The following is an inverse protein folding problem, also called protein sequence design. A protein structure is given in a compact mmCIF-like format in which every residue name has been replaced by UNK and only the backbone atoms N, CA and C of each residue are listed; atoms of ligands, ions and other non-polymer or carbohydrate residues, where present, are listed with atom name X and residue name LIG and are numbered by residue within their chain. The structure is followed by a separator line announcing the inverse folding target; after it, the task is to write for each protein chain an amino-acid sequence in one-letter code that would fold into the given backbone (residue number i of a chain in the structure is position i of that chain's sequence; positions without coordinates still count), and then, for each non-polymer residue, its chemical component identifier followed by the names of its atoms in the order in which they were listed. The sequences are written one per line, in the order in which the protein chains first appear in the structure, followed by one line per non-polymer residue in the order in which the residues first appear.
data_IF_381623263978
#
_entry.id   IF_381623263978
#
_cell.length_a   1.000
_cell.length_b   1.000
_cell.length_c   1.000
_cell.angle_alpha   90.00
_cell.angle_beta   90.00
_cell.angle_gamma   90.00
#
_symmetry.space_group_name_H-M   'P 1'
#
loop_
_entity.id
_entity.type
_entity.pdbx_description
1 polymer ?
#
# COMPACT_ATOMS: atom_id res chain seq x y z
N UNK A 1 18.92 6.53 -22.21
CA UNK A 1 17.95 5.10 -22.63
C UNK A 1 18.92 4.49 -23.09
N UNK A 2 19.05 3.46 -23.16
CA UNK A 2 20.08 2.59 -23.47
C UNK A 2 19.63 0.86 -23.61
N UNK A 3 19.26 0.06 -24.77
CA UNK A 3 19.19 -1.31 -24.52
C UNK A 3 19.65 -2.18 -23.47
N UNK A 4 21.08 -1.33 -23.72
CA UNK A 4 22.31 -2.16 -22.62
C UNK A 4 21.88 -2.42 -21.48
N UNK A 5 21.17 -1.27 -20.99
CA UNK A 5 20.78 -0.87 -19.66
C UNK A 5 19.83 -1.87 -19.23
N UNK A 6 19.40 -1.69 -20.12
CA UNK A 6 17.70 -3.36 -20.07
C UNK A 6 18.59 -4.88 -20.05
N UNK A 7 19.36 -5.06 -21.10
CA UNK A 7 19.90 -6.54 -21.05
C UNK A 7 20.27 -6.54 -19.71
N UNK A 8 21.31 -6.10 -19.00
CA UNK A 8 21.93 -5.57 -18.04
C UNK A 8 20.84 -6.19 -15.97
N UNK A 9 19.98 -5.18 -16.58
CA UNK A 9 18.68 -5.25 -15.54
C UNK A 9 17.89 -6.55 -15.70
N UNK A 10 17.64 -6.88 -17.09
CA UNK A 10 16.61 -8.29 -16.85
C UNK A 10 17.01 -9.33 -16.08
N UNK A 11 17.83 -9.65 -15.51
CA UNK A 11 18.38 -10.77 -14.35
C UNK A 11 17.91 -10.21 -13.41
N UNK A 12 18.02 -11.53 -12.88
CA UNK A 12 17.56 -10.49 -11.26
C UNK A 12 19.19 -10.29 -10.37
N UNK A 13 19.13 -9.22 -9.21
CA UNK A 13 20.32 -8.64 -8.93
C UNK A 13 20.40 -8.92 -7.27
N UNK A 14 19.15 -9.75 -6.55
CA UNK A 14 19.32 -10.15 -5.57
C UNK A 14 20.54 -9.69 -4.55
N UNK A 15 20.66 -8.75 -3.56
CA UNK A 15 21.57 -8.99 -2.64
C UNK A 15 21.74 -9.87 -1.58
N UNK A 16 22.51 -10.01 -0.33
CA UNK A 16 23.21 -11.80 0.04
C UNK A 16 21.66 -11.54 1.24
N UNK A 17 21.15 -10.64 1.12
CA UNK A 17 20.01 -10.41 2.80
C UNK A 17 19.06 -10.52 1.90
N UNK A 18 18.20 -10.65 0.18
CA UNK A 18 17.03 -10.29 -0.62
C UNK A 18 17.05 -11.88 -0.80
N UNK A 19 15.60 -11.91 -1.21
CA UNK A 19 15.07 -13.20 -1.92
C UNK A 19 13.89 -13.15 -2.82
N UNK A 20 13.24 -13.40 -3.44
CA UNK A 20 12.15 -13.31 -4.37
C UNK A 20 10.86 -13.07 -3.37
N UNK A 21 10.78 -13.48 -2.44
CA UNK A 21 9.89 -13.68 -1.29
C UNK A 21 9.72 -12.44 -0.13
N UNK A 22 11.01 -11.89 0.22
CA UNK A 22 11.57 -10.95 0.80
C UNK A 22 11.03 -9.67 0.13
N UNK A 23 11.21 -9.22 -1.38
CA UNK A 23 10.97 -8.33 -2.20
C UNK A 23 9.49 -8.42 -2.57
N UNK A 24 9.19 -9.68 -2.78
CA UNK A 24 7.28 -9.59 -2.95
C UNK A 24 6.77 -8.85 -1.82
N UNK A 25 7.06 -9.18 -0.36
CA UNK A 25 6.45 -9.01 0.76
C UNK A 25 6.53 -8.08 0.95
N UNK A 26 7.87 -7.06 0.44
CA UNK A 26 7.70 -5.35 0.42
C UNK A 26 7.32 -4.61 -0.30
N UNK A 27 7.07 -5.21 -1.43
CA UNK A 27 6.22 -4.84 -2.55
C UNK A 27 4.39 -5.46 -2.73
N UNK A 28 4.25 -6.23 -1.97
CA UNK A 28 2.56 -6.69 -1.70
C UNK A 28 1.70 -5.33 -1.86
N UNK A 29 2.40 -4.82 0.06
CA UNK A 29 1.42 -3.58 0.16
C UNK A 29 0.54 -2.84 -0.61
N UNK A 30 1.92 -2.34 -1.87
CA UNK A 30 1.39 -1.41 -2.67
C UNK A 30 0.15 -1.84 -3.46
N UNK A 31 -0.33 -3.19 -3.80
CA UNK A 31 -1.04 -3.86 -4.44
C UNK A 31 -2.36 -3.91 -3.74
N UNK A 32 -2.50 -3.26 -2.62
CA UNK A 32 -3.21 -3.58 -1.33
C UNK A 32 -4.50 -2.59 -1.78
N UNK A 33 -5.40 -2.20 -1.01
CA UNK A 33 -6.27 -1.40 -1.15
C UNK A 33 -7.88 -1.50 -1.43
N UNK A 34 -7.97 -2.42 -2.93
CA UNK A 34 -8.73 -3.24 -3.72
C UNK A 34 -9.98 -2.45 -2.92
N UNK A 35 -10.59 -2.54 -1.57
CA UNK A 35 -11.48 -2.95 -1.12
C UNK A 35 -11.73 -0.77 -0.05
N UNK A 36 -11.27 -0.14 -0.46
CA UNK A 36 -11.12 1.19 -0.05
C UNK A 36 -12.60 1.72 -1.20
N UNK A 37 -12.81 0.72 -2.18
CA UNK A 37 -14.29 1.77 -2.78
C UNK A 37 -15.59 0.89 -1.82
N UNK A 38 -15.21 -0.49 -1.62
CA UNK A 38 -16.38 -0.87 -0.70
C UNK A 38 -16.69 -0.24 0.57
N UNK A 39 -15.75 0.56 1.29
CA UNK A 39 -15.40 1.19 2.21
C UNK A 39 -16.75 2.68 2.11
N UNK A 40 -16.68 2.85 1.23
CA UNK A 40 -17.70 4.39 0.81
C UNK A 40 -18.85 3.52 0.12
N UNK A 41 -19.39 2.26 0.13
CA UNK A 41 -20.47 1.34 -0.43
C UNK A 41 -21.81 2.31 -0.17
N UNK A 42 -22.10 2.68 1.29
CA UNK A 42 -23.21 3.54 1.48
C UNK A 42 -23.54 5.04 0.65
N UNK A 43 -22.78 5.53 0.32
CA UNK A 43 -22.33 7.09 -0.29
C UNK A 43 -22.37 6.70 -1.79
N UNK A 44 -22.65 5.55 -2.25
CA UNK A 44 -22.84 5.51 -3.77
C UNK A 44 -23.76 5.90 -4.23
N UNK A 45 -24.49 5.68 -5.46
CA UNK A 45 -26.03 5.94 -6.09
C UNK A 45 -26.34 4.95 -6.77
N UNK A 46 -25.31 3.91 -6.79
CA UNK A 46 -25.28 2.55 -7.47
C UNK A 46 -24.26 1.63 -6.88
N UNK A 47 -24.25 1.09 -5.84
CA UNK A 47 -23.57 0.34 -5.29
C UNK A 47 -23.21 -0.91 -5.80
N UNK A 48 -24.28 -1.48 -6.76
CA UNK A 48 -23.59 -3.07 -6.73
C UNK A 48 -22.89 -2.77 -8.26
N UNK A 49 -23.38 -1.85 -8.58
CA UNK A 49 -22.42 -1.47 -10.26
C UNK A 49 -21.36 -1.16 -9.99
N UNK A 50 -20.77 0.35 -9.31
CA UNK A 50 -20.09 1.12 -9.08
C UNK A 50 -19.18 0.38 -8.71
N UNK A 51 -19.04 -0.94 -7.18
CA UNK A 51 -17.71 -1.02 -6.85
C UNK A 51 -17.16 -2.03 -7.80
N UNK A 52 -17.70 -2.73 -8.40
CA UNK A 52 -17.26 -3.91 -9.23
C UNK A 52 -16.39 -3.23 -10.35
N UNK A 53 -17.02 -2.30 -11.20
CA UNK A 53 -16.62 -1.39 -12.23
C UNK A 53 -15.76 -1.13 -11.83
N UNK A 54 -15.56 -0.07 -10.48
CA UNK A 54 -14.51 0.86 -10.12
C UNK A 54 -12.68 -0.24 -9.80
N UNK A 55 -13.38 -1.24 -9.19
CA UNK A 55 -12.15 -1.69 -8.33
C UNK A 55 -11.63 -2.41 -9.60
N UNK A 56 -12.08 -2.81 -10.72
CA UNK A 56 -11.66 -3.55 -11.56
C UNK A 56 -11.03 -2.42 -12.28
N UNK A 57 -11.26 -1.55 -12.95
CA UNK A 57 -10.91 -0.46 -13.40
C UNK A 57 -9.60 -0.15 -12.86
N UNK A 58 -9.45 0.38 -11.39
CA UNK A 58 -8.27 0.74 -10.80
C UNK A 58 -7.27 -0.07 -10.72
N UNK A 59 -7.42 -1.51 -10.17
CA UNK A 59 -6.27 -2.29 -10.37
C UNK A 59 -5.89 -2.83 -11.73
N UNK A 60 -6.57 -2.80 -12.91
CA UNK A 60 -5.83 -2.89 -14.34
C UNK A 60 -5.08 -1.44 -14.31
N UNK A 61 -5.53 -0.12 -14.35
CA UNK A 61 -5.13 0.83 -14.12
C UNK A 61 -3.36 1.05 -13.54
N UNK A 62 -3.41 0.60 -12.36
CA UNK A 62 -2.57 0.40 -11.80
C UNK A 62 -1.30 -0.73 -11.82
N UNK A 63 -1.72 -1.71 -12.56
CA UNK A 63 -1.12 -2.70 -12.84
C UNK A 63 -0.35 -2.48 -14.12
N UNK A 64 -1.10 -1.95 -14.81
CA UNK A 64 -0.66 -0.71 -16.31
C UNK A 64 0.55 -0.05 -15.78
N UNK A 65 0.65 0.58 -14.91
CA UNK A 65 1.01 1.58 -14.01
C UNK A 65 2.52 1.00 -13.89
N UNK A 66 2.66 -0.13 -12.62
CA UNK A 66 3.63 -0.59 -12.14
C UNK A 66 4.28 -1.49 -13.06
N UNK A 67 4.12 -1.78 -14.64
CA UNK A 67 4.80 -2.83 -15.38
C UNK A 67 5.68 -1.43 -16.03
N UNK A 68 4.59 -0.42 -16.64
CA UNK A 68 5.30 1.09 -17.43
C UNK A 68 6.57 1.37 -16.68
N UNK A 69 6.31 1.89 -15.49
CA UNK A 69 7.24 2.41 -14.50
C UNK A 69 8.80 1.18 -14.44
N UNK A 70 8.04 -0.03 -14.13
CA UNK A 70 9.07 -0.76 -14.08
C UNK A 70 10.12 -1.00 -15.36
N UNK A 71 9.79 -0.81 -16.64
CA UNK A 71 9.98 -1.20 -17.93
C UNK A 71 11.22 0.10 -18.15
N UNK A 72 11.02 1.44 -17.75
CA UNK A 72 11.00 2.65 -17.85
C UNK A 72 12.53 2.90 -17.04
N UNK A 73 12.47 2.30 -15.68
CA UNK A 73 13.27 2.14 -14.77
C UNK A 73 14.50 1.30 -15.17
N UNK A 74 14.03 0.09 -15.79
CA UNK A 74 14.95 -0.75 -16.59
C UNK A 74 15.96 -0.24 -17.31
N UNK A 75 15.50 1.11 -18.38
CA UNK A 75 15.77 1.56 -19.49
C UNK A 75 16.82 3.00 -19.12
N UNK A 76 16.50 3.24 -17.88
CA UNK A 76 17.23 4.54 -18.07
C UNK A 76 18.03 4.73 -17.13
N UNK A 77 17.81 3.84 -15.83
CA UNK A 77 19.36 3.61 -15.40
C UNK A 77 20.06 2.36 -15.45
N UNK A 78 21.41 2.08 -14.78
CA UNK A 78 21.81 0.75 -14.23
C UNK A 78 21.61 0.06 -13.36
N UNK A 79 21.96 -1.28 -13.44
CA UNK A 79 21.97 -1.88 -12.44
C UNK A 79 22.69 -1.11 -10.68
N UNK A 80 22.94 -0.41 -11.11
CA UNK A 80 24.19 0.21 -9.75
C UNK A 80 23.34 1.32 -9.33
N UNK A 81 22.89 1.89 -10.33
CA UNK A 81 21.85 2.98 -9.56
C UNK A 81 21.00 3.03 -9.57
N UNK A 82 19.77 1.72 -9.70
CA UNK A 82 18.82 1.49 -9.43
C UNK A 82 19.26 0.37 -7.72
N UNK A 83 20.38 0.00 -7.41
CA UNK A 83 21.02 -0.54 -6.13
C UNK A 83 21.33 -0.14 -5.39
N UNK A 84 20.94 1.66 -5.56
CA UNK A 84 22.10 2.47 -4.61
C UNK A 84 20.21 3.04 -3.92
N UNK A 85 20.64 2.68 -2.03
CA UNK A 85 19.98 2.93 -0.91
C UNK A 85 19.77 4.53 -1.23
N UNK A 86 20.77 5.43 -1.30
CA UNK A 86 20.66 6.52 -0.55
C UNK A 86 20.23 8.00 -1.65
N UNK A 87 20.19 7.23 -2.70
CA UNK A 87 19.04 8.02 -3.87
C UNK A 87 17.19 7.83 -3.66
N UNK A 88 16.39 8.64 -3.34
CA UNK A 88 15.47 8.43 -4.52
C UNK A 88 15.69 8.31 -6.02
N UNK A 89 15.78 7.68 -6.67
CA UNK A 89 16.20 7.22 -7.85
C UNK A 89 14.86 8.37 -8.67
N UNK A 90 13.74 7.82 -8.44
CA UNK A 90 12.32 8.11 -8.79
C UNK A 90 12.90 10.01 -9.23
N UNK A 91 13.40 10.74 -8.35
CA UNK A 91 13.15 12.19 -8.00
C UNK A 91 14.32 12.33 -8.89
N UNK A 92 15.20 11.71 -9.17
CA UNK A 92 16.82 12.33 -9.95
C UNK A 92 16.99 11.96 -11.21
N UNK A 93 15.52 11.29 -11.72
CA UNK A 93 15.28 11.45 -13.32
C UNK A 93 13.98 12.22 -13.16
N UNK A 94 13.57 13.13 -12.27
CA UNK A 94 11.99 14.02 -12.66
C UNK A 94 12.60 15.05 -13.20
N UNK A 95 11.90 15.70 -14.02
CA UNK A 95 12.26 16.96 -15.57
C UNK A 95 10.63 17.38 -15.28
N UNK A 96 10.90 18.81 -14.93
CA UNK A 96 11.62 20.01 -15.06
C UNK A 96 12.13 20.39 -13.75
N UNK A 97 11.73 19.75 -12.24
CA UNK A 97 11.56 20.07 -11.02
C UNK A 97 11.91 18.77 -10.29
N UNK A 98 12.93 18.19 -9.63
CA UNK A 98 13.27 17.32 -9.14
C UNK A 98 12.48 17.58 -7.33
N UNK A 99 12.19 18.51 -6.94
CA UNK A 99 11.28 19.11 -5.49
C UNK A 99 9.85 18.65 -5.93
N UNK A 100 9.31 18.55 -7.21
CA UNK A 100 8.36 17.72 -7.26
C UNK A 100 7.73 16.73 -6.84
N UNK A 101 8.68 15.36 -6.96
CA UNK A 101 8.27 14.49 -6.71
C UNK A 101 8.90 13.95 -4.86
N UNK A 102 9.59 14.72 -4.21
CA UNK A 102 9.53 14.56 -2.80
C UNK A 102 8.15 15.41 -2.19
N UNK A 103 7.84 16.54 -2.88
CA UNK A 103 6.89 16.99 -2.80
C UNK A 103 5.64 16.11 -2.57
N UNK A 104 5.32 15.46 -3.92
CA UNK A 104 4.52 14.14 -3.88
C UNK A 104 4.23 13.09 -3.22
N UNK A 105 5.39 12.65 -2.93
CA UNK A 105 5.80 11.45 -2.02
C UNK A 105 5.59 11.94 -0.44
N UNK A 106 5.27 13.30 -0.08
CA UNK A 106 4.94 13.39 0.88
C UNK A 106 3.31 13.67 1.39
N UNK A 107 2.69 14.74 0.13
CA UNK A 107 1.62 14.66 0.13
C UNK A 107 0.86 13.50 0.45
N UNK A 108 1.08 12.22 -0.98
CA UNK A 108 0.25 11.24 -1.09
C UNK A 108 0.65 10.09 -0.02
N UNK A 109 1.47 10.08 0.98
CA UNK A 109 1.88 9.67 1.90
C UNK A 109 0.75 10.08 2.76
N UNK A 110 0.97 11.28 3.05
CA UNK A 110 0.04 11.59 4.68
C UNK A 110 -1.54 11.61 3.56
N UNK A 111 -1.71 11.52 2.98
CA UNK A 111 -3.53 11.41 2.35
C UNK A 111 -3.60 9.88 2.70
N UNK A 112 -2.42 9.13 2.35
CA UNK A 112 -2.54 7.49 2.24
C UNK A 112 -3.12 7.34 3.79
N UNK A 113 -2.29 7.82 4.97
CA UNK A 113 -2.19 7.76 6.07
C UNK A 113 -3.19 8.19 7.48
N UNK A 114 -3.68 9.58 6.43
CA UNK A 114 -5.16 10.13 7.16
C UNK A 114 -6.13 9.07 6.64
N UNK A 115 -5.86 8.29 5.57
CA UNK A 115 -7.20 7.85 5.13
C UNK A 115 -7.24 6.35 5.64
N UNK A 116 -6.38 5.88 6.11
CA UNK A 116 -5.93 4.80 6.98
C UNK A 116 -6.02 4.93 8.11
N UNK A 117 -6.29 5.78 8.51
CA UNK A 117 -6.35 6.67 9.97
C UNK A 117 -7.76 6.48 10.62
N UNK A 118 -8.97 7.35 9.60
CA UNK A 118 -10.48 7.24 9.61
C UNK A 118 -10.67 6.26 9.26
N UNK A 119 -10.37 5.40 8.29
CA UNK A 119 -10.75 3.88 7.68
C UNK A 119 -11.05 3.25 8.64
N UNK A 120 -10.10 2.87 9.55
CA UNK A 120 -9.90 1.60 10.43
C UNK A 120 -10.74 1.75 11.50
N UNK A 121 -10.34 3.04 12.37
CA UNK A 121 -11.71 3.53 13.18
C UNK A 121 -13.16 3.49 12.75
N UNK A 122 -13.67 3.53 11.76
CA UNK A 122 -14.43 3.46 10.95
C UNK A 122 -15.14 1.74 11.22
N UNK A 123 -14.22 0.98 10.43
CA UNK A 123 -14.47 -0.64 10.49
C UNK A 123 -14.42 -1.04 11.76
N UNK A 124 -13.77 0.01 12.83
CA UNK A 124 -13.78 -1.27 14.06
C UNK A 124 -14.73 -0.49 15.15
N UNK A 125 -15.13 0.73 14.37
CA UNK A 125 -16.80 1.31 15.32
C UNK A 125 -18.20 0.60 14.92
N UNK A 126 -17.76 -0.16 13.59
CA UNK A 126 -19.03 -0.77 12.79
C UNK A 126 -19.19 -2.30 13.38
N UNK A 127 -18.17 -2.94 13.39
CA UNK A 127 -17.81 -4.23 13.73
C UNK A 127 -18.23 -4.03 16.18
N UNK A 128 -18.20 -3.11 16.33
CA UNK A 128 -18.36 -2.79 17.55
C UNK A 128 -19.47 -2.87 17.97
N UNK A 129 -20.54 -2.27 16.84
CA UNK A 129 -21.73 -2.22 16.49
C UNK A 129 -22.62 -3.38 16.70
N UNK A 130 -22.20 -4.12 16.20
CA UNK A 130 -22.70 -5.64 15.44
C UNK A 130 -22.54 -6.42 16.95
N UNK A 131 -22.33 -6.64 17.96
CA UNK A 131 -22.34 -7.25 19.20
C UNK A 131 -21.75 -8.31 19.02
N UNK A 132 -21.46 -8.82 18.19
CA UNK A 132 -20.56 -10.46 18.15
C UNK A 132 -19.83 -10.08 19.10
N UNK A 133 -18.69 -9.12 19.54
CA UNK A 133 -17.60 -9.45 20.17
C UNK A 133 -17.91 -8.72 21.18
N UNK A 134 -18.51 -9.12 22.64
CA UNK A 134 -18.89 -8.50 23.90
C UNK A 134 -17.57 -7.10 24.11
N UNK A 135 -16.01 -7.83 24.46
CA UNK A 135 -15.48 -6.66 24.88
C UNK A 135 -14.89 -5.45 23.70
N UNK A 136 -15.66 -5.88 22.44
CA UNK A 136 -15.49 -4.23 21.66
C UNK A 136 -16.45 -3.38 21.38
N UNK A 137 -17.41 -4.24 22.81
CA UNK A 137 -18.62 -2.65 22.84
C UNK A 137 -18.15 -1.44 23.23
N UNK A 138 -17.35 -1.63 23.74
CA UNK A 138 -16.54 -0.25 24.04
C UNK A 138 -15.90 1.14 23.39
N UNK A 139 -15.92 0.48 22.12
CA UNK A 139 -15.45 1.15 20.99
C UNK A 139 -16.59 1.71 20.12
N UNK A 140 -17.89 0.99 20.28
CA UNK A 140 -19.08 1.73 19.92
C UNK A 140 -19.47 2.32 20.31
N UNK A 141 -19.55 2.80 21.86
CA UNK A 141 -19.97 3.92 22.81
C UNK A 141 -19.35 5.45 22.38
N UNK A 142 -17.85 4.54 22.70
CA UNK A 142 -17.02 5.86 22.37
C UNK A 142 -16.09 5.89 21.61
N UNK A 143 -16.17 6.24 20.42
CA UNK A 143 -15.54 6.29 18.81
C UNK A 143 -13.91 6.80 19.06
N UNK A 144 -14.34 8.09 20.31
CA UNK A 144 -12.08 8.42 20.55
C UNK A 144 -11.32 7.02 20.91
N UNK A 145 -11.95 5.97 21.32
CA UNK A 145 -11.13 4.85 22.03
C UNK A 145 -10.39 4.13 20.87
N UNK A 146 -11.75 4.14 20.25
CA UNK A 146 -11.39 3.03 18.61
C UNK A 146 -9.81 4.09 17.86
N UNK A 147 -10.84 5.46 17.87
CA UNK A 147 -9.28 6.05 17.56
C UNK A 147 -8.06 6.04 17.56
N UNK A 148 -8.05 6.53 19.54
CA UNK A 148 -6.79 6.35 19.94
C UNK A 148 -5.96 4.56 20.18
N UNK A 149 -6.88 4.00 19.81
CA UNK A 149 -6.44 2.30 19.71
C UNK A 149 -5.70 2.39 18.20
N UNK A 150 -6.27 2.66 17.69
CA UNK A 150 -5.94 2.68 15.85
C UNK A 150 -4.16 3.87 16.17
N UNK A 151 -4.31 4.63 16.27
CA UNK A 151 -3.41 5.80 16.89
C UNK A 151 -1.93 4.85 17.63
N UNK A 152 -2.73 4.23 18.55
CA UNK A 152 -1.47 3.24 19.36
C UNK A 152 -0.82 2.74 18.55
N UNK A 153 -2.05 1.70 17.78
CA UNK A 153 -1.06 0.45 16.48
C UNK A 153 -0.53 1.32 15.86
N UNK A 154 -0.90 2.33 15.38
CA UNK A 154 0.51 2.98 14.54
C UNK A 154 1.18 3.62 14.50
N UNK A 155 1.46 4.19 16.00
CA UNK A 155 2.91 4.39 16.64
C UNK A 155 3.60 3.71 16.70
N UNK A 156 2.81 2.10 17.14
CA UNK A 156 4.06 0.94 17.80
C UNK A 156 4.70 0.43 16.10
N UNK A 157 3.54 0.76 15.01
CA UNK A 157 4.58 0.25 13.63
C UNK A 157 5.55 1.61 13.59
N UNK A 158 5.03 2.70 13.96
CA UNK A 158 6.36 4.05 13.45
C UNK A 158 7.80 4.09 14.54
N UNK A 159 7.39 3.14 15.20
CA UNK A 159 8.89 3.03 16.77
C UNK A 159 9.52 1.94 16.10
N UNK A 160 9.59 1.07 15.41
CA UNK A 160 10.25 0.26 14.75
C UNK A 160 11.17 0.49 13.35
N UNK A 161 10.43 2.01 13.12
CA UNK A 161 11.55 2.81 12.46
C UNK A 161 12.35 2.44 10.56
N UNK A 162 12.15 0.79 10.75
CA UNK A 162 12.29 0.86 9.16
C UNK A 162 10.80 -0.15 8.23
N UNK A 163 10.69 0.54 7.06
CA UNK A 163 10.09 0.47 6.66
C UNK A 163 10.04 -1.28 5.94
N UNK A 164 11.00 -1.65 5.88
CA UNK A 164 11.55 -3.17 5.03
C UNK A 164 10.94 -4.31 6.35
N UNK A 165 10.54 -3.53 7.03
CA UNK A 165 10.60 -4.91 8.84
C UNK A 165 8.66 -4.61 8.30
N UNK A 166 8.30 -3.51 8.47
CA UNK A 166 6.91 -3.52 8.89
C UNK A 166 6.03 -4.12 7.71
N UNK A 167 6.42 -4.04 6.34
CA UNK A 167 5.68 -4.42 5.19
C UNK A 167 5.39 -5.94 4.73
N UNK A 168 6.30 -6.88 5.16
CA UNK A 168 6.18 -7.97 5.52
C UNK A 168 4.74 -8.38 6.39
N UNK A 169 4.87 -7.61 7.51
CA UNK A 169 3.78 -8.27 8.70
C UNK A 169 2.28 -7.24 8.40
N UNK A 170 2.26 -6.31 7.37
CA UNK A 170 1.06 -5.48 6.85
C UNK A 170 0.59 -6.60 5.95
N UNK A 171 1.89 -7.71 4.83
CA UNK A 171 1.60 -8.56 3.56
C UNK A 171 1.05 -9.23 4.44
N UNK A 172 1.23 -9.93 5.26
CA UNK A 172 0.69 -10.98 6.30
C UNK A 172 -0.65 -11.14 6.27
N UNK A 173 -0.92 -9.83 6.95
CA UNK A 173 -2.59 -9.38 7.34
C UNK A 173 -3.43 -9.20 6.22
N UNK A 174 -3.26 -8.41 5.33
CA UNK A 174 -3.37 -8.27 4.10
C UNK A 174 -3.70 -9.42 2.92
N UNK A 175 -2.62 -10.43 2.77
CA UNK A 175 -3.04 -11.84 2.58
C UNK A 175 -4.42 -12.73 3.17
N UNK A 176 -3.69 -12.96 4.22
CA UNK A 176 -4.66 -13.36 5.00
C UNK A 176 -6.12 -13.33 5.23
N UNK A 177 -6.70 -11.53 5.33
CA UNK A 177 -7.77 -11.32 4.99
C UNK A 177 -8.44 -11.09 3.76
N UNK A 178 -7.24 -11.37 2.68
CA UNK A 178 -8.11 -11.95 0.82
C UNK A 178 -8.29 -13.19 1.20
N UNK A 179 -7.41 -13.95 1.83
CA UNK A 179 -7.60 -15.52 1.49
C UNK A 179 -8.78 -15.88 2.11
N UNK A 180 -9.33 -15.08 3.45
CA UNK A 180 -10.54 -15.07 4.38
C UNK A 180 -11.72 -14.92 3.60
N UNK A 181 -11.62 -14.24 3.10
CA UNK A 181 -12.33 -13.06 1.65
C UNK A 181 -13.42 -14.52 0.79
N UNK A 182 -12.04 -14.58 0.07
CA UNK A 182 -12.03 -15.70 -1.26
C UNK A 182 -12.40 -17.21 -0.58
N UNK A 183 -12.17 -17.32 0.54
CA UNK A 183 -12.60 -18.76 1.51
C UNK A 183 -14.15 -19.11 1.85
N UNK A 184 -14.74 -17.40 1.99
CA UNK A 184 -16.21 -17.17 2.57
C UNK A 184 -16.69 -17.21 1.26
N UNK A 185 -16.73 -17.19 0.10
CA UNK A 185 -17.82 -17.30 -0.96
C UNK A 185 -17.65 -18.50 -1.93
#
# INVERSE_FOLDING_TARGET
MSFSNFEDNFGSGYREDSSFFTLLAIFFPACTGIMAGSNRSGDLKDPAKSIPKGTLAATLTTTIGYYIFAFFFAIVSSKKGLLNDDIIFVAEISWPFKFLVHAGIIFSSLGAALQGLGGATKILTAISGDNLIPFLKIFHQKKIWAFALNALISLLAIIIGSLDNVAPIVSIFFLALYGGINAAC
#
